data_IF_400840600295
#
_entry.id   IF_400840600295
#
_cell.length_a   1.000
_cell.length_b   1.000
_cell.length_c   1.000
_cell.angle_alpha   90.00
_cell.angle_beta   90.00
_cell.angle_gamma   90.00
#
_symmetry.space_group_name_H-M   'P 1'
#
loop_
_entity.id
_entity.type
_entity.pdbx_description
1 polymer ?
#
# COMPACT_ATOMS: atom_id res chain seq x y z
N UNK A 1 -8.36 -6.39 3.79
CA UNK A 1 -6.32 -6.16 4.52
C UNK A 1 -6.42 -5.12 3.44
N UNK A 2 -5.24 -4.64 3.93
CA UNK A 2 -4.69 -3.56 3.11
C UNK A 2 -3.55 -3.77 3.35
N UNK A 3 -2.87 -4.56 2.52
CA UNK A 3 -0.90 -4.67 2.31
C UNK A 3 -0.56 -4.68 0.79
N UNK A 4 0.26 -4.68 0.53
CA UNK A 4 0.74 -4.88 -1.37
C UNK A 4 2.27 -5.68 -0.49
N UNK A 5 1.98 -7.01 -1.38
CA UNK A 5 3.63 -7.28 -1.60
C UNK A 5 4.13 -7.43 -3.18
N UNK A 6 5.26 -6.86 -2.81
CA UNK A 6 6.27 -6.62 -4.26
C UNK A 6 7.41 -7.62 -4.14
N UNK A 7 7.17 -8.46 -5.16
CA UNK A 7 8.58 -9.62 -5.10
C UNK A 7 9.52 -8.84 -6.21
N UNK A 8 10.70 -9.25 -6.60
CA UNK A 8 11.87 -8.83 -8.02
C UNK A 8 12.00 -10.36 -8.00
N UNK A 9 12.13 -10.56 -9.34
CA UNK A 9 11.96 -11.51 -9.93
C UNK A 9 13.49 -12.54 -9.51
N UNK A 10 14.50 -11.21 -9.92
CA UNK A 10 15.97 -11.68 -9.98
C UNK A 10 16.65 -12.43 -8.54
N UNK A 11 16.48 -11.12 -7.97
CA UNK A 11 17.49 -10.41 -6.61
C UNK A 11 16.71 -11.14 -5.45
N UNK A 12 15.20 -11.92 -5.74
CA UNK A 12 14.37 -12.29 -4.53
C UNK A 12 14.07 -11.86 -3.78
N UNK A 13 13.83 -10.04 -3.49
CA UNK A 13 14.01 -8.97 -2.29
C UNK A 13 12.55 -8.78 -2.09
N UNK A 14 12.12 -9.07 -1.61
CA UNK A 14 10.37 -9.37 -0.12
C UNK A 14 10.09 -7.83 0.01
N UNK A 15 9.21 -7.16 -0.67
CA UNK A 15 8.67 -5.73 -0.19
C UNK A 15 7.53 -5.46 0.31
N UNK A 16 6.81 -5.19 1.22
CA UNK A 16 5.48 -5.40 2.01
C UNK A 16 5.38 -4.22 1.98
N UNK A 17 4.35 -3.19 1.47
CA UNK A 17 3.95 -2.05 2.26
C UNK A 17 2.38 -1.86 3.11
N UNK A 18 2.42 -1.27 4.04
CA UNK A 18 1.49 -1.94 5.24
C UNK A 18 1.28 -2.98 5.53
N UNK A 19 1.14 -3.29 6.75
CA UNK A 19 0.78 -4.45 7.40
C UNK A 19 -0.70 -5.07 7.81
N UNK A 20 -1.42 -3.84 7.13
CA UNK A 20 -2.83 -4.15 7.71
C UNK A 20 -3.14 -4.09 8.91
N UNK A 21 -4.69 -3.96 9.11
CA UNK A 21 -5.40 -4.04 10.55
C UNK A 21 -6.43 -4.22 10.59
N UNK A 22 -7.19 -4.65 11.73
CA UNK A 22 -9.22 -4.25 11.78
C UNK A 22 -8.96 -3.59 13.25
N UNK A 23 -9.74 -2.25 12.93
CA UNK A 23 -9.58 -1.14 13.83
C UNK A 23 -11.16 -2.01 14.64
N UNK A 24 -10.83 -2.19 15.97
CA UNK A 24 -11.49 -2.85 16.90
C UNK A 24 -12.38 -1.45 17.60
N UNK A 25 -13.73 -1.21 17.10
CA UNK A 25 -14.23 -0.68 17.74
C UNK A 25 -14.76 -0.83 19.39
N UNK A 26 -15.26 -0.21 20.62
CA UNK A 26 -15.77 -0.56 21.33
C UNK A 26 -17.16 -1.44 21.28
N UNK A 27 -17.10 -2.70 21.50
CA UNK A 27 -18.21 -3.58 21.74
C UNK A 27 -18.19 -4.03 23.01
N UNK A 28 -19.72 -4.30 23.24
CA UNK A 28 -20.22 -4.95 24.47
C UNK A 28 -19.17 -6.01 25.21
N UNK A 29 -19.17 -6.50 25.91
CA UNK A 29 -18.19 -7.98 26.55
C UNK A 29 -18.65 -9.37 25.77
N UNK A 30 -19.60 -9.56 25.92
CA UNK A 30 -21.17 -10.43 24.87
C UNK A 30 -20.45 -10.53 23.57
N UNK A 31 -20.29 -9.16 23.18
CA UNK A 31 -19.97 -9.22 21.27
C UNK A 31 -18.56 -9.22 21.19
N UNK A 32 -17.58 -9.34 22.24
CA UNK A 32 -16.73 -9.34 21.96
C UNK A 32 -15.70 -10.91 21.47
N UNK A 33 -16.28 -11.02 20.25
CA UNK A 33 -15.69 -12.10 19.23
C UNK A 33 -14.09 -11.75 19.37
N UNK A 34 -13.50 -13.61 19.38
CA UNK A 34 -12.11 -12.92 19.45
C UNK A 34 -10.85 -12.68 18.35
N UNK A 35 -11.03 -11.58 18.00
CA UNK A 35 -10.26 -10.58 16.79
C UNK A 35 -9.39 -11.53 16.56
N UNK A 36 -9.22 -12.43 15.50
CA UNK A 36 -8.04 -13.05 15.31
C UNK A 36 -7.36 -12.25 13.98
N UNK A 37 -6.22 -12.10 14.42
CA UNK A 37 -4.75 -11.40 13.79
C UNK A 37 -4.83 -11.65 12.25
N UNK A 38 -5.02 -10.53 11.42
CA UNK A 38 -5.10 -10.84 10.13
C UNK A 38 -3.52 -10.65 9.42
N UNK A 39 -2.63 -10.26 9.97
CA UNK A 39 -1.13 -11.00 9.42
C UNK A 39 -0.99 -12.38 9.78
N UNK A 40 -1.63 -13.03 10.91
CA UNK A 40 -1.16 -14.24 11.07
C UNK A 40 -1.68 -15.31 10.43
N UNK A 41 -3.05 -15.00 9.85
CA UNK A 41 -4.14 -15.48 9.15
C UNK A 41 -3.83 -15.10 7.48
N UNK A 42 -3.41 -14.15 7.11
CA UNK A 42 -3.29 -13.66 5.57
C UNK A 42 -2.26 -13.40 5.51
N UNK A 43 -1.58 -12.51 5.96
CA UNK A 43 -0.25 -12.32 5.26
C UNK A 43 0.83 -13.34 5.39
N UNK A 44 0.96 -14.11 6.88
CA UNK A 44 2.15 -14.74 7.18
C UNK A 44 1.90 -16.24 6.13
N UNK A 45 0.77 -17.01 6.44
CA UNK A 45 -0.26 -17.93 5.13
C UNK A 45 0.75 -17.50 3.72
N UNK A 46 0.24 -16.41 3.23
CA UNK A 46 0.58 -15.59 1.37
C UNK A 46 1.65 -16.05 1.51
N UNK A 47 2.93 -15.32 2.26
CA UNK A 47 4.50 -15.00 2.01
C UNK A 47 4.57 -16.58 1.94
N UNK A 48 4.47 -17.25 3.01
CA UNK A 48 4.73 -19.37 3.08
C UNK A 48 4.38 -19.85 1.96
N UNK A 49 3.30 -19.66 1.67
CA UNK A 49 2.57 -20.09 0.40
C UNK A 49 3.46 -20.03 -0.87
N UNK A 50 4.17 -18.75 -0.95
CA UNK A 50 4.52 -18.50 -1.98
C UNK A 50 6.31 -18.91 -2.09
N UNK A 51 6.60 -19.53 -1.16
CA UNK A 51 8.08 -19.61 -0.65
C UNK A 51 8.78 -18.63 0.02
N UNK A 52 8.47 -17.81 0.57
CA UNK A 52 9.33 -16.36 0.71
C UNK A 52 9.73 -16.57 2.50
N UNK A 53 10.94 -16.90 2.66
CA UNK A 53 10.79 -16.81 4.26
C UNK A 53 11.28 -15.85 4.83
N UNK A 54 11.06 -14.36 4.07
CA UNK A 54 12.03 -13.29 4.92
C UNK A 54 11.12 -11.80 4.01
N UNK A 55 10.90 -10.92 4.50
CA UNK A 55 10.93 -9.69 4.16
C UNK A 55 12.01 -8.91 4.58
N UNK A 56 12.81 -8.08 3.16
CA UNK A 56 13.71 -7.51 2.84
C UNK A 56 12.89 -5.77 3.21
N UNK A 57 12.25 -5.37 3.09
CA UNK A 57 11.72 -4.45 3.67
C UNK A 57 10.36 -3.98 4.23
N UNK A 58 10.05 -3.60 5.18
CA UNK A 58 8.22 -3.35 5.25
C UNK A 58 8.20 -2.16 4.85
N UNK A 59 7.48 -0.97 4.53
CA UNK A 59 7.01 0.39 4.28
C UNK A 59 5.57 0.56 4.72
N UNK A 60 5.39 1.82 6.28
CA UNK A 60 4.16 2.00 6.96
C UNK A 60 3.96 3.28 6.10
N UNK A 61 3.02 3.29 6.13
CA UNK A 61 2.69 4.62 4.96
C UNK A 61 1.80 5.64 6.47
N UNK A 62 1.01 5.11 7.15
CA UNK A 62 0.79 5.86 8.20
C UNK A 62 0.64 5.12 9.63
N UNK A 63 0.16 5.86 10.71
CA UNK A 63 0.04 5.29 12.24
C UNK A 63 -1.26 4.46 12.68
N UNK A 64 -2.11 4.88 11.37
CA UNK A 64 -3.40 3.83 11.93
C UNK A 64 -3.23 2.45 11.88
N UNK A 65 -4.41 2.13 13.14
CA UNK A 65 -4.40 0.41 13.54
C UNK A 65 -4.05 -0.44 12.15
N UNK A 66 -4.86 -0.38 11.29
CA UNK A 66 -5.25 -1.23 9.71
C UNK A 66 -3.54 -0.85 8.64
N UNK A 67 -3.14 -0.06 9.60
CA UNK A 67 -1.54 0.09 8.73
C UNK A 67 -0.27 -0.44 9.15
N UNK A 68 -0.37 -0.43 10.73
CA UNK A 68 1.07 -0.53 11.79
C UNK A 68 -0.01 -1.53 12.74
N UNK A 69 -0.68 -1.63 13.05
CA UNK A 69 -1.56 -2.65 14.03
C UNK A 69 -1.05 -4.19 14.54
N UNK A 70 -0.72 -4.63 13.10
CA UNK A 70 -0.14 -6.07 13.34
C UNK A 70 1.66 -5.86 12.82
N UNK A 71 2.08 -4.95 13.38
CA UNK A 71 3.80 -4.96 12.81
C UNK A 71 4.52 -5.75 13.75
N UNK A 72 4.03 -5.68 14.99
CA UNK A 72 4.74 -6.59 16.35
C UNK A 72 4.94 -8.35 15.84
N UNK A 73 3.16 -8.03 15.57
CA UNK A 73 2.62 -9.76 15.45
C UNK A 73 3.76 -10.15 13.57
N UNK A 74 3.90 -9.39 13.07
CA UNK A 74 4.99 -9.37 12.00
C UNK A 74 6.07 -9.69 12.43
N UNK A 75 6.70 -9.02 13.14
CA UNK A 75 7.73 -9.19 13.86
C UNK A 75 8.75 -10.15 14.50
N UNK A 76 7.03 -10.54 15.28
CA UNK A 76 7.49 -11.84 15.53
C UNK A 76 7.77 -13.12 15.06
N UNK A 77 6.34 -13.38 14.34
CA UNK A 77 6.22 -14.47 13.28
C UNK A 77 6.91 -14.63 12.28
N UNK A 78 7.93 -13.44 11.81
CA UNK A 78 8.25 -13.85 10.21
C UNK A 78 9.94 -12.91 10.68
N UNK A 79 10.65 -12.88 9.60
CA UNK A 79 12.16 -12.49 9.19
C UNK A 79 12.12 -11.05 8.79
N UNK A 80 11.83 -10.18 9.68
CA UNK A 80 12.24 -9.02 8.66
C UNK A 80 13.33 -8.07 8.94
N UNK A 81 14.20 -7.38 8.01
CA UNK A 81 14.89 -7.31 7.98
C UNK A 81 15.22 -5.52 8.11
N UNK A 82 14.58 -4.42 7.70
CA UNK A 82 14.51 -3.32 7.63
C UNK A 82 12.70 -2.63 7.43
N UNK A 83 12.35 -1.97 8.42
CA UNK A 83 11.17 -0.96 8.42
C UNK A 83 11.78 0.49 8.25
N UNK A 84 10.37 0.80 7.09
CA UNK A 84 10.45 2.29 6.96
C UNK A 84 9.60 3.06 7.02
N UNK A 85 9.72 3.99 7.28
CA UNK A 85 7.92 5.20 7.66
C UNK A 85 8.36 6.35 7.35
N UNK A 86 7.50 7.57 7.38
CA UNK A 86 7.42 8.64 7.21
C UNK A 86 8.31 9.28 8.45
N UNK A 87 9.25 10.68 8.23
CA UNK A 87 9.84 11.00 9.54
C UNK A 87 8.84 11.66 10.67
N UNK A 88 9.22 11.44 11.76
CA UNK A 88 8.56 11.88 12.64
C UNK A 88 7.33 10.82 13.73
N UNK A 89 7.35 9.35 12.60
CA UNK A 89 5.84 8.42 13.12
C UNK A 89 6.85 7.61 14.20
N UNK A 90 8.22 7.57 14.50
CA UNK A 90 9.01 6.99 15.50
C UNK A 90 8.81 7.47 17.36
N UNK A 91 8.71 8.94 16.86
CA UNK A 91 7.95 9.50 17.92
C UNK A 91 6.29 8.87 18.80
N UNK A 92 5.86 8.16 17.60
CA UNK A 92 4.48 7.43 18.30
C UNK A 92 4.59 6.06 19.53
N UNK A 93 4.23 6.49 20.25
CA UNK A 93 4.48 5.65 21.34
C UNK A 93 4.52 4.08 21.13
N UNK A 94 3.12 3.50 20.04
CA UNK A 94 3.59 2.49 19.86
C UNK A 94 4.72 1.54 19.21
N UNK A 95 5.19 2.66 17.93
CA UNK A 95 6.69 2.47 16.88
C UNK A 95 7.60 2.32 17.89
N UNK A 96 7.72 3.86 18.63
CA UNK A 96 8.82 3.57 19.59
C UNK A 96 8.88 2.34 20.49
N UNK A 97 8.19 1.79 21.11
CA UNK A 97 8.01 0.20 21.95
C UNK A 97 8.22 -0.67 21.33
N UNK A 98 8.12 -0.81 19.96
CA UNK A 98 8.45 -1.53 18.97
C UNK A 98 10.34 -1.20 18.43
N UNK A 99 10.43 -0.10 17.91
CA UNK A 99 11.69 0.01 17.97
C UNK A 99 12.33 -0.69 19.25
N UNK A 100 12.24 -0.13 20.19
CA UNK A 100 12.94 -0.76 21.59
C UNK A 100 12.92 -2.36 21.82
N UNK A 101 11.84 -3.01 21.41
CA UNK A 101 11.55 -4.09 21.75
C UNK A 101 12.58 -5.21 20.00
N UNK A 102 12.84 -4.61 19.11
CA UNK A 102 13.22 -4.91 18.21
C UNK A 102 14.49 -5.22 17.56
N UNK A 103 15.49 -4.98 18.24
CA UNK A 103 16.70 -4.18 18.23
C UNK A 103 17.76 -4.83 16.88
N UNK A 104 17.65 -5.92 16.83
CA UNK A 104 17.76 -6.21 15.27
C UNK A 104 16.90 -6.10 14.27
N UNK A 105 16.42 -5.39 14.43
CA UNK A 105 15.35 -5.12 13.13
C UNK A 105 15.93 -3.28 12.51
N UNK A 106 16.28 -2.89 11.22
CA UNK A 106 16.81 -1.58 11.11
C UNK A 106 15.10 -0.64 10.97
N UNK A 107 15.17 0.44 11.66
CA UNK A 107 14.23 1.69 11.40
C UNK A 107 14.81 2.60 10.23
N UNK A 108 14.22 2.76 9.61
CA UNK A 108 14.59 4.15 8.71
C UNK A 108 13.27 5.01 8.66
N UNK A 109 13.50 6.04 9.34
CA UNK A 109 12.64 7.76 8.56
C UNK A 109 12.93 7.67 7.25
N UNK A 110 11.72 8.32 6.57
CA UNK A 110 12.04 8.85 5.36
C UNK A 110 11.12 9.96 5.09
N UNK A 111 11.61 10.72 4.16
CA UNK A 111 11.07 12.15 3.86
C UNK A 111 11.22 12.28 2.49
N UNK A 112 10.56 13.48 2.23
CA UNK A 112 10.29 13.54 0.50
C UNK A 112 11.72 13.93 -0.17
N UNK A 113 11.95 13.23 -1.51
CA UNK A 113 13.46 13.63 -1.93
C UNK A 113 14.37 12.24 -1.63
N UNK A 114 14.24 11.52 -0.59
CA UNK A 114 14.76 10.15 -0.14
C UNK A 114 14.33 9.49 -1.24
N UNK A 115 15.22 8.25 -1.55
CA UNK A 115 15.16 6.84 -2.62
C UNK A 115 15.75 6.14 -1.70
N UNK A 116 15.01 4.37 -1.77
CA UNK A 116 15.11 3.16 -1.57
C UNK A 116 15.77 2.71 -2.57
N UNK A 117 16.45 2.03 -2.83
CA UNK A 117 16.75 0.92 -3.38
C UNK A 117 16.51 -0.32 -2.77
N UNK A 118 16.09 -1.34 -3.66
CA UNK A 118 15.90 -2.58 -2.80
C UNK A 118 15.68 -3.24 -4.23
N UNK A 119 17.01 -4.16 -4.38
CA UNK A 119 16.96 -5.52 -5.98
C UNK A 119 16.60 -4.74 -7.29
N UNK A 120 17.04 -3.63 -7.31
CA UNK A 120 17.33 -2.72 -8.42
C UNK A 120 15.97 -2.43 -8.67
N UNK A 121 14.69 -2.42 -7.86
CA UNK A 121 13.75 -1.06 -7.82
C UNK A 121 13.79 -0.09 -6.88
N UNK A 122 13.88 1.24 -7.50
CA UNK A 122 14.23 2.77 -6.72
C UNK A 122 12.90 3.10 -6.75
N UNK A 123 12.43 3.53 -4.62
CA UNK A 123 11.31 4.03 -4.30
C UNK A 123 11.89 5.27 -4.32
N UNK A 124 11.14 6.17 -5.10
CA UNK A 124 11.82 7.65 -4.76
C UNK A 124 10.40 8.35 -3.80
N UNK A 125 10.90 8.85 -2.64
CA UNK A 125 9.54 9.09 -1.43
C UNK A 125 8.95 10.69 -2.09
N UNK A 126 7.84 10.69 -2.15
CA UNK A 126 7.05 12.40 -2.25
C UNK A 126 6.71 12.40 -1.08
N UNK A 127 6.48 12.32 -0.27
CA UNK A 127 5.68 12.56 0.96
C UNK A 127 5.99 11.75 1.89
N UNK A 128 6.13 12.20 3.32
CA UNK A 128 6.30 13.97 4.09
C UNK A 128 7.19 14.59 3.81
N UNK A 129 6.99 15.64 3.82
CA UNK A 129 7.94 17.22 3.59
C UNK A 129 8.29 17.19 5.28
N UNK A 130 7.78 17.41 6.16
CA UNK A 130 7.79 17.92 7.70
C UNK A 130 7.78 16.65 8.56
N UNK A 131 8.43 16.72 9.90
CA UNK A 131 8.73 15.63 10.66
C UNK A 131 6.79 15.76 11.35
N UNK A 132 5.58 14.57 11.71
CA UNK A 132 4.88 14.32 12.20
C UNK A 132 4.61 13.07 12.90
N UNK A 133 3.47 12.64 13.40
CA UNK A 133 3.43 11.34 14.17
C UNK A 133 2.30 10.58 13.29
N UNK A 134 2.61 10.68 12.14
CA UNK A 134 1.96 9.83 10.99
C UNK A 134 0.37 9.93 11.20
N UNK A 135 -0.48 11.15 10.49
CA UNK A 135 -2.02 11.15 10.58
C UNK A 135 -2.17 10.93 9.33
N UNK A 136 -3.05 10.53 8.19
CA UNK A 136 -3.45 10.34 7.50
C UNK A 136 -2.44 11.35 6.09
N UNK A 137 -2.63 12.91 6.57
CA UNK A 137 -1.83 13.80 5.93
C UNK A 137 -0.75 13.88 5.75
N UNK A 138 0.38 12.88 6.77
CA UNK A 138 1.20 12.54 6.42
C UNK A 138 1.70 11.27 5.60
N UNK A 139 0.83 10.61 4.87
CA UNK A 139 0.78 9.07 4.81
C UNK A 139 2.15 9.33 3.48
N UNK A 140 3.16 8.17 3.93
CA UNK A 140 4.27 7.85 3.27
C UNK A 140 4.15 7.45 1.75
N UNK A 141 4.13 8.76 0.61
CA UNK A 141 3.84 8.84 -0.55
C UNK A 141 5.23 8.20 -1.14
N UNK A 142 5.08 7.13 -2.40
CA UNK A 142 5.98 6.95 -3.18
C UNK A 142 6.04 6.50 -4.40
N UNK A 143 7.14 7.34 -5.27
CA UNK A 143 6.51 6.59 -6.65
C UNK A 143 7.68 5.91 -6.80
N UNK A 144 7.54 4.87 -7.81
CA UNK A 144 8.27 3.21 -8.23
C UNK A 144 8.41 3.35 -9.74
N UNK A 145 9.47 3.01 -10.44
CA UNK A 145 9.02 2.39 -11.63
C UNK A 145 9.29 0.88 -11.70
N UNK A 146 8.49 0.07 -12.08
CA UNK A 146 8.72 -1.24 -11.90
C UNK A 146 8.52 -1.66 -13.12
N UNK A 147 9.63 -2.05 -13.87
CA UNK A 147 10.22 -2.58 -15.22
C UNK A 147 9.80 -1.35 -16.16
N UNK A 148 9.12 -1.02 -16.91
CA UNK A 148 8.18 -0.28 -17.53
C UNK A 148 7.24 0.49 -17.29
N UNK A 149 6.67 0.28 -15.92
CA UNK A 149 5.33 1.05 -14.91
C UNK A 149 6.01 2.06 -14.00
N UNK A 150 5.13 3.28 -14.04
CA UNK A 150 5.40 3.91 -13.17
C UNK A 150 4.21 3.90 -12.12
N UNK A 151 4.77 3.41 -10.67
CA UNK A 151 3.58 3.57 -10.09
C UNK A 151 3.52 3.79 -8.81
N UNK A 152 2.89 4.70 -8.88
CA UNK A 152 2.32 5.28 -7.36
C UNK A 152 1.73 5.01 -6.38
N UNK A 153 2.52 5.26 -4.95
CA UNK A 153 1.61 4.41 -3.69
C UNK A 153 1.22 5.77 -2.51
N UNK A 154 0.26 5.57 -2.60
CA UNK A 154 -0.25 7.00 -1.74
C UNK A 154 -0.45 6.99 -0.50
N UNK A 155 -0.66 5.88 -0.06
CA UNK A 155 -1.08 5.63 1.28
C UNK A 155 -2.61 5.77 1.51
N UNK A 156 -2.75 6.81 2.34
CA UNK A 156 -3.77 7.30 2.68
C UNK A 156 -4.03 8.90 3.00
N UNK A 157 -2.98 9.59 1.68
CA UNK A 157 -2.59 10.62 1.92
C UNK A 157 -4.09 11.15 1.33
N UNK A 158 -4.47 12.42 1.88
CA UNK A 158 -5.50 13.02 1.90
C UNK A 158 -5.49 14.26 0.11
N UNK A 159 -6.30 14.81 -0.03
CA UNK A 159 -6.18 16.06 -1.05
C UNK A 159 -5.08 16.76 -1.12
N UNK A 160 -5.09 17.48 0.34
CA UNK A 160 -4.51 18.57 0.62
C UNK A 160 -2.72 18.22 0.38
N UNK A 161 -2.24 17.21 0.57
CA UNK A 161 -0.74 16.52 0.47
C UNK A 161 -0.43 16.12 -0.81
N UNK A 162 -1.47 15.58 -1.65
CA UNK A 162 -1.70 15.08 -2.93
C UNK A 162 -1.47 16.60 -4.15
N UNK A 163 -2.51 18.16 -3.82
CA UNK A 163 -1.89 18.71 -4.25
C UNK A 163 -0.51 19.66 -3.40
N UNK A 164 0.10 19.72 -2.93
CA UNK A 164 1.36 19.97 -2.37
C UNK A 164 2.82 19.12 -3.08
N UNK A 165 2.31 17.62 -3.12
CA UNK A 165 3.12 17.09 -4.37
C UNK A 165 3.26 17.18 -5.63
N UNK A 166 1.52 17.90 -6.21
CA UNK A 166 1.97 18.40 -7.87
C UNK A 166 2.12 19.53 -7.66
N UNK A 167 2.20 20.54 -6.39
CA UNK A 167 3.87 21.60 -7.20
C UNK A 167 4.51 21.18 -6.90
N UNK A 168 5.36 20.08 -6.84
CA UNK A 168 6.93 19.66 -6.46
C UNK A 168 7.31 19.34 -7.70
N UNK A 169 6.69 18.23 -8.16
CA UNK A 169 6.09 17.29 -9.36
C UNK A 169 5.25 17.01 -9.58
N UNK A 170 5.57 16.93 -11.17
CA UNK A 170 5.13 16.91 -12.80
C UNK A 170 4.71 15.09 -12.97
N UNK A 171 3.66 14.49 -12.64
CA UNK A 171 3.57 13.35 -12.33
C UNK A 171 3.32 12.93 -13.48
N UNK A 172 4.03 11.91 -13.96
CA UNK A 172 2.93 11.19 -15.46
C UNK A 172 3.80 9.37 -14.62
N UNK A 173 2.38 8.99 -14.21
CA UNK A 173 2.26 7.09 -13.82
C UNK A 173 1.33 6.50 -14.39
N UNK A 174 1.65 5.01 -14.83
CA UNK A 174 0.91 3.87 -15.28
C UNK A 174 -0.18 3.63 -14.43
N UNK A 175 -0.06 3.78 -13.08
CA UNK A 175 -0.76 2.86 -12.15
C UNK A 175 -0.94 3.92 -11.02
N UNK A 176 -1.70 3.77 -10.58
CA UNK A 176 -2.14 4.09 -9.19
C UNK A 176 -3.05 3.24 -7.51
N UNK A 177 -2.41 3.62 -6.77
CA UNK A 177 -2.54 2.37 -5.81
C UNK A 177 -3.60 4.06 -5.34
N UNK A 178 -5.09 3.57 -5.41
CA UNK A 178 -6.04 4.23 -4.82
C UNK A 178 -5.88 4.82 -3.20
N UNK A 179 -5.67 6.63 -3.14
CA UNK A 179 -5.54 6.77 -1.38
C UNK A 179 -6.63 6.32 -0.49
N UNK A 180 -6.41 6.09 0.22
CA UNK A 180 -7.38 6.00 1.50
C UNK A 180 -8.46 5.12 1.51
N UNK A 181 -8.11 3.66 1.00
CA UNK A 181 -8.82 2.86 0.45
C UNK A 181 -9.80 3.43 -0.34
N UNK A 182 -9.92 4.45 -1.57
CA UNK A 182 -11.26 5.00 -2.46
C UNK A 182 -12.34 6.11 -1.23
N UNK A 183 -11.87 6.38 -0.20
CA UNK A 183 -12.10 7.25 0.61
C UNK A 183 -12.39 8.71 -0.61
N UNK A 184 -13.33 9.60 -0.22
CA UNK A 184 -13.50 11.05 -0.77
C UNK A 184 -12.60 11.85 -0.40
N UNK A 185 -11.72 12.19 0.81
CA UNK A 185 -10.93 12.80 0.94
C UNK A 185 -9.58 12.82 0.23
N UNK A 186 -9.33 12.01 -0.41
CA UNK A 186 -8.04 11.46 -0.98
C UNK A 186 -8.47 11.29 -2.99
N UNK A 187 -7.35 10.75 -3.93
CA UNK A 187 -7.39 10.91 -5.03
C UNK A 187 -8.19 11.54 -5.82
N UNK A 188 -7.65 13.14 -5.64
CA UNK A 188 -8.31 14.70 -5.98
C UNK A 188 -8.62 14.33 -7.35
N UNK A 189 -9.11 14.66 -8.42
CA UNK A 189 -9.43 15.38 -9.78
C UNK A 189 -8.23 15.60 -10.31
N UNK A 190 -7.29 16.84 -10.00
CA UNK A 190 -6.14 17.26 -9.83
C UNK A 190 -5.15 16.06 -10.09
N UNK A 191 -4.75 15.46 -9.28
CA UNK A 191 -4.04 14.74 -8.96
C UNK A 191 -4.46 13.64 -10.42
N UNK A 192 -5.23 12.95 -10.72
CA UNK A 192 -5.94 12.16 -11.65
C UNK A 192 -5.72 12.84 -13.02
N UNK A 193 -5.76 14.15 -12.83
CA UNK A 193 -5.81 14.91 -14.48
C UNK A 193 -4.36 15.26 -14.68
N UNK A 194 -3.65 15.03 -13.65
CA UNK A 194 -2.17 15.42 -14.36
C UNK A 194 -1.14 14.45 -14.37
N UNK A 195 -1.53 13.32 -13.41
CA UNK A 195 -0.82 12.29 -13.53
C UNK A 195 -1.16 11.38 -14.45
N UNK A 196 -2.46 10.98 -14.91
CA UNK A 196 -3.31 10.33 -16.15
C UNK A 196 -2.91 8.96 -15.99
N UNK A 197 -3.32 8.49 -14.98
CA UNK A 197 -2.93 6.80 -15.29
C UNK A 197 -3.97 5.85 -16.10
N UNK A 198 -2.96 5.34 -16.15
CA UNK A 198 -4.25 4.12 -17.03
C UNK A 198 -4.74 3.41 -15.92
N UNK A 199 -4.64 2.78 -15.38
CA UNK A 199 -5.11 2.15 -13.81
C UNK A 199 -4.77 2.30 -12.72
N UNK A 200 -6.21 1.93 -11.98
CA UNK A 200 -6.29 2.29 -10.49
C UNK A 200 -6.24 1.27 -9.64
N UNK A 201 -5.55 1.08 -8.54
CA UNK A 201 -5.89 -0.23 -7.79
C UNK A 201 -6.64 -0.03 -6.47
N UNK A 202 -7.44 -0.23 -5.95
CA UNK A 202 -8.54 -0.15 -4.48
C UNK A 202 -8.28 -1.00 -3.79
N UNK A 203 -7.63 -1.08 -2.76
CA UNK A 203 -7.70 -1.89 -1.70
C UNK A 203 -8.86 -1.24 -0.64
N UNK A 204 -9.77 -2.07 -0.76
CA UNK A 204 -11.18 -2.11 0.24
C UNK A 204 -11.64 -3.24 0.69
N UNK A 205 -12.34 -3.68 1.95
CA UNK A 205 -12.98 -4.50 2.25
C UNK A 205 -14.81 -4.46 1.56
N UNK A 206 -15.23 -5.98 1.27
CA UNK A 206 -16.38 -6.08 1.25
C UNK A 206 -17.49 -5.90 2.20
N UNK A 207 -18.20 -5.26 2.02
CA UNK A 207 -19.00 -3.90 3.24
C UNK A 207 -18.81 -3.42 5.04
N UNK A 208 -17.60 -2.76 4.18
CA UNK A 208 -16.84 -1.90 4.98
C UNK A 208 -17.66 -0.90 5.45
N UNK A 209 -17.80 -0.64 6.68
CA UNK A 209 -18.28 0.54 7.84
C UNK A 209 -18.37 1.76 7.34
N UNK A 210 -17.19 2.50 6.60
CA UNK A 210 -16.97 3.32 6.18
C UNK A 210 -17.50 3.88 4.68
N UNK A 211 -18.00 2.69 4.04
CA UNK A 211 -18.68 2.87 2.91
C UNK A 211 -17.89 3.00 1.79
N UNK A 212 -16.28 2.60 1.62
CA UNK A 212 -15.10 2.56 0.69
C UNK A 212 -15.65 1.47 -0.36
N UNK A 213 -15.06 1.59 -1.43
CA UNK A 213 -14.58 3.10 -2.14
C UNK A 213 -16.20 4.19 -2.25
N UNK A 214 -15.66 5.57 -1.79
CA UNK A 214 -17.28 5.86 -2.02
C UNK A 214 -17.17 6.60 -3.88
N UNK A 215 -18.55 6.67 -3.65
CA UNK A 215 -19.00 6.94 -5.16
C UNK A 215 -18.50 7.98 -5.94
N UNK A 216 -18.15 9.26 -4.95
CA UNK A 216 -17.10 10.41 -5.66
C UNK A 216 -15.79 10.04 -5.80
N UNK A 217 -15.31 9.26 -5.41
CA UNK A 217 -14.17 8.41 -5.75
C UNK A 217 -14.32 7.93 -6.98
N UNK A 218 -15.35 6.59 -7.29
CA UNK A 218 -15.32 6.36 -8.33
C UNK A 218 -15.89 7.09 -9.40
N UNK A 219 -16.65 7.70 -9.11
CA UNK A 219 -17.47 8.77 -10.56
C UNK A 219 -16.09 9.53 -11.16
N UNK A 220 -14.79 10.16 -10.32
CA UNK A 220 -13.44 10.73 -10.60
C UNK A 220 -13.05 9.74 -11.23
N UNK A 221 -12.85 8.41 -10.81
CA UNK A 221 -12.01 7.98 -11.69
C UNK A 221 -12.62 7.30 -13.21
N UNK A 222 -13.88 7.29 -13.34
CA UNK A 222 -14.86 7.33 -14.49
C UNK A 222 -14.83 8.31 -15.49
N UNK A 223 -14.97 9.96 -14.80
CA UNK A 223 -14.84 11.01 -15.73
C UNK A 223 -13.51 10.70 -16.32
N UNK A 224 -12.47 10.51 -15.92
CA UNK A 224 -11.08 10.54 -15.70
C UNK A 224 -10.71 9.33 -17.10
N UNK A 225 -11.59 8.32 -17.13
CA UNK A 225 -11.46 6.91 -17.81
C UNK A 225 -10.38 5.91 -17.36
N UNK A 226 -10.13 5.92 -15.69
CA UNK A 226 -9.33 5.25 -15.24
C UNK A 226 -9.83 3.91 -15.26
N UNK A 227 -9.12 3.04 -16.21
CA UNK A 227 -9.66 1.55 -15.29
C UNK A 227 -9.16 1.14 -14.04
N UNK A 228 -10.59 0.89 -13.06
CA UNK A 228 -10.15 0.29 -11.75
C UNK A 228 -10.39 -1.25 -11.16
N UNK A 229 -9.70 -1.60 -10.51
CA UNK A 229 -9.94 -2.78 -9.97
C UNK A 229 -10.00 -2.62 -8.39
N UNK A 230 -10.97 -3.41 -7.62
CA UNK A 230 -11.23 -3.13 -6.13
C UNK A 230 -11.27 -4.51 -5.59
N UNK A 231 -10.19 -4.66 -4.41
CA UNK A 231 -10.44 -5.99 -3.52
C UNK A 231 -11.63 -6.32 -3.29
N UNK A 232 -12.26 -5.45 -2.98
CA UNK A 232 -13.96 -6.16 -2.94
C UNK A 232 -14.32 -6.49 -3.46
N UNK A 233 -14.60 -6.92 -4.89
CA UNK A 233 -15.23 -7.08 -6.19
C UNK A 233 -14.10 -8.11 -6.40
N UNK A 234 -12.64 -8.25 -6.39
CA UNK A 234 -12.21 -9.31 -7.04
C UNK A 234 -11.07 -10.32 -6.11
N UNK A 235 -11.17 -9.81 -4.93
CA UNK A 235 -10.51 -10.54 -3.85
C UNK A 235 -8.99 -10.26 -4.17
N UNK A 236 -7.66 -11.21 -3.91
CA UNK A 236 -6.33 -11.13 -4.16
C UNK A 236 -6.18 -10.22 -5.67
N UNK A 237 -5.72 -9.07 -6.09
CA UNK A 237 -5.03 -8.55 -7.45
C UNK A 237 -3.82 -8.80 -7.16
N UNK A 238 -3.33 -9.75 -8.23
CA UNK A 238 -1.99 -9.83 -8.80
C UNK A 238 -1.64 -9.41 -9.85
N UNK A 239 -0.60 -8.67 -10.04
CA UNK A 239 0.09 -7.50 -11.45
C UNK A 239 1.59 -8.48 -11.34
N UNK A 240 1.45 -9.12 -12.47
CA UNK A 240 3.11 -9.64 -12.84
C UNK A 240 3.48 -8.92 -14.19
N UNK A 241 4.85 -8.84 -14.57
CA UNK A 241 5.61 -8.72 -15.31
C UNK A 241 6.37 -9.51 -16.04
N UNK A 242 6.95 -9.69 -17.40
CA UNK A 242 7.60 -10.38 -17.53
C UNK A 242 9.10 -10.20 -17.95
N UNK A 243 10.16 -10.85 -17.96
CA UNK A 243 11.19 -10.26 -17.55
C UNK A 243 11.66 -9.87 -19.24
N UNK A 244 11.71 -10.95 -20.53
CA UNK A 244 11.84 -11.65 -21.60
C UNK A 244 11.45 -10.37 -22.32
N UNK A 245 10.15 -10.26 -22.18
CA UNK A 245 9.44 -9.14 -22.85
C UNK A 245 8.38 -8.18 -22.25
N UNK A 246 7.82 -7.02 -23.00
CA UNK A 246 6.88 -5.82 -22.34
C UNK A 246 5.74 -6.43 -22.12
N UNK A 247 5.04 -7.79 -21.90
CA UNK A 247 4.64 -8.16 -21.70
C UNK A 247 3.96 -8.07 -20.07
N UNK A 248 2.80 -7.86 -19.68
CA UNK A 248 2.30 -7.95 -18.34
C UNK A 248 0.68 -8.61 -18.08
N UNK A 249 0.27 -9.02 -16.73
CA UNK A 249 -0.68 -9.81 -16.60
C UNK A 249 -0.99 -9.66 -15.62
N UNK A 250 -2.74 -8.88 -15.07
CA UNK A 250 -3.16 -8.86 -14.05
C UNK A 250 -4.18 -9.94 -14.23
N UNK A 251 -4.26 -10.77 -12.76
CA UNK A 251 -4.81 -11.85 -12.60
C UNK A 251 -6.04 -11.46 -10.85
N UNK A 252 -6.95 -12.09 -10.71
CA UNK A 252 -7.44 -11.98 -9.41
C UNK A 252 -8.38 -13.33 -9.18
N UNK A 253 -8.26 -13.38 -7.62
CA UNK A 253 -8.41 -14.17 -7.15
C UNK A 253 -10.12 -14.58 -7.25
N UNK A 254 -11.14 -13.75 -6.52
CA UNK A 254 -12.18 -14.29 -6.92
C UNK A 254 -13.03 -14.42 -8.01
N UNK A 255 -12.75 -13.75 -9.29
CA UNK A 255 -13.63 -13.69 -10.67
C UNK A 255 -12.48 -14.87 -11.64
N UNK A 256 -11.45 -15.29 -11.44
CA UNK A 256 -10.19 -15.41 -12.09
C UNK A 256 -9.73 -14.40 -13.61
N UNK A 257 -10.64 -13.45 -13.17
CA UNK A 257 -10.77 -12.72 -14.83
C UNK A 257 -8.61 -12.33 -15.02
N UNK A 258 -8.65 -12.95 -15.71
CA UNK A 258 -7.07 -12.40 -16.60
C UNK A 258 -7.00 -11.03 -17.55
N UNK A 259 -6.34 -9.81 -17.42
CA UNK A 259 -6.00 -8.92 -18.18
C UNK A 259 -4.52 -8.72 -18.42
N UNK A 260 -4.67 -9.18 -20.18
CA UNK A 260 -3.21 -9.30 -20.60
C UNK A 260 -3.28 -8.19 -21.71
N UNK A 261 -2.25 -7.51 -21.20
CA UNK A 261 -2.21 -6.47 -22.36
C UNK A 261 -2.97 -5.24 -22.94
N UNK A 262 -3.79 -5.20 -21.69
CA UNK A 262 -5.12 -4.46 -21.70
C UNK A 262 -6.17 -4.97 -22.53
N UNK A 263 -6.27 -6.26 -22.16
CA UNK A 263 -7.32 -7.01 -22.85
C UNK A 263 -7.62 -7.91 -21.53
N UNK A 264 -9.11 -7.45 -21.70
CA UNK A 264 -9.71 -8.33 -20.38
C UNK A 264 -10.17 -10.08 -21.66
N UNK A 265 -9.82 -11.15 -20.92
CA UNK A 265 -10.08 -12.23 -21.15
C UNK A 265 -11.40 -12.70 -20.20
N UNK A 266 -12.36 -12.86 -20.64
CA UNK A 266 -13.52 -13.42 -20.18
C UNK A 266 -13.15 -14.81 -20.46
#
# INVERSE_FOLDING_TARGET
MYSILITTPISRQTILIDVGGKLSFPTKEWEKRVTRDQVSNSTIPLLKSKGISKIDKVFLTHKDVDHIGNLETLLTGFKVKEVNFGIGLEKNKRISNVINNYPKVKFKNLRQGDTVDIGGIKLNVLWPKKSSIGENEDSLTMIAKLKNKTWLFTGDLEQAGEKEILKDYNLKIDYLKVGHHGSKTSTSKELLQQSRPQRAFISSGVNNRYGHPNKETIDRLKQQQVEYFNTADYGMISWYYYFFNNNEKTTTFLKGDLVENSRTKK
#
